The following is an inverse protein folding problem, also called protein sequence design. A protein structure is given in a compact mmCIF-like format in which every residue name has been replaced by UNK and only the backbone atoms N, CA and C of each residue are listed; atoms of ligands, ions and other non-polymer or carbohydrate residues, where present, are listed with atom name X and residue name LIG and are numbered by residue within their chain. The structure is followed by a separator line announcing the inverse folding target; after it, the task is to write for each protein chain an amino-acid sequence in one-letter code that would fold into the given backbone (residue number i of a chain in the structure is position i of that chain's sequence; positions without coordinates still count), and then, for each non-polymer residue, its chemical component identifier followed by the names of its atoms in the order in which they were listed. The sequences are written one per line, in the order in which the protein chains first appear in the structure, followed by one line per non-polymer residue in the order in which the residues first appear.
data_IF_746307054331
#
_entry.id   IF_746307054331
#
_cell.length_a   1.000
_cell.length_b   1.000
_cell.length_c   1.000
_cell.angle_alpha   90.00
_cell.angle_beta   90.00
_cell.angle_gamma   90.00
#
_symmetry.space_group_name_H-M   'P 1'
#
loop_
_entity.id
_entity.type
_entity.pdbx_description
1 polymer ?
#
# COMPACT_ATOMS: atom_id res chain seq x y z
N UNK A 1 -7.65 -0.19 -7.49
CA UNK A 1 -6.80 0.80 -8.70
C UNK A 1 -7.20 2.37 -7.94
N UNK A 2 -6.04 3.10 -8.63
CA UNK A 2 -5.33 4.21 -8.24
C UNK A 2 -5.92 5.10 -8.96
N UNK A 3 -7.12 5.92 -9.07
CA UNK A 3 -7.28 7.58 -10.36
C UNK A 3 -6.03 8.78 -10.28
N UNK A 4 -5.11 8.04 -10.89
CA UNK A 4 -4.22 9.40 -10.84
C UNK A 4 -3.00 8.86 -11.04
N UNK A 5 -2.09 9.55 -11.32
CA UNK A 5 -0.24 8.94 -11.19
C UNK A 5 0.68 9.22 -10.00
N UNK A 6 -0.13 10.22 -9.22
CA UNK A 6 0.47 10.90 -8.06
C UNK A 6 -0.58 10.61 -6.91
N UNK A 7 0.17 9.70 -5.70
CA UNK A 7 -0.33 9.22 -4.41
C UNK A 7 -0.53 10.37 -3.58
N UNK A 8 -0.91 10.19 -2.21
CA UNK A 8 -1.00 10.79 -1.12
C UNK A 8 0.35 11.93 -0.69
N UNK A 9 1.59 10.90 -0.87
CA UNK A 9 2.81 10.92 -0.25
C UNK A 9 3.39 12.04 -1.22
N UNK A 10 2.90 12.56 -2.13
CA UNK A 10 3.68 13.23 -3.44
C UNK A 10 4.39 12.47 -4.08
N UNK A 11 4.73 11.05 -4.04
CA UNK A 11 5.47 10.51 -4.92
C UNK A 11 4.17 9.61 -5.92
N UNK A 12 5.37 9.34 -7.11
CA UNK A 12 4.40 8.51 -8.33
C UNK A 12 3.96 7.71 -8.31
N UNK A 13 2.99 7.11 -8.70
CA UNK A 13 2.80 5.14 -8.39
C UNK A 13 3.01 4.38 -9.12
N UNK A 14 4.39 5.20 -9.77
CA UNK A 14 5.58 4.26 -10.50
C UNK A 14 6.95 3.87 -9.50
N UNK A 15 6.64 4.66 -8.37
CA UNK A 15 8.01 4.51 -7.31
C UNK A 15 7.34 2.76 -6.88
N UNK A 16 8.75 2.16 -6.46
CA UNK A 16 9.14 1.54 -6.09
C UNK A 16 8.42 -0.06 -7.10
N UNK A 17 8.82 0.64 -8.25
CA UNK A 17 8.16 0.14 -9.46
C UNK A 17 6.81 -0.93 -9.72
N UNK A 18 6.10 0.00 -8.99
CA UNK A 18 4.64 0.20 -9.12
C UNK A 18 3.91 -0.36 -7.71
N UNK A 19 4.92 -1.12 -6.44
CA UNK A 19 4.42 -2.17 -5.61
C UNK A 19 4.52 -1.46 -4.21
N UNK A 20 3.42 -0.22 -4.06
CA UNK A 20 2.74 0.23 -3.03
C UNK A 20 1.25 0.40 -2.24
N UNK A 21 0.96 0.39 -1.30
CA UNK A 21 -0.04 0.22 -1.13
C UNK A 21 -0.82 1.91 -0.86
N UNK A 22 -2.11 1.77 -0.16
CA UNK A 22 -2.40 2.66 0.79
C UNK A 22 -2.87 2.45 2.17
N UNK A 23 -3.32 2.85 3.12
CA UNK A 23 -3.70 2.44 3.80
C UNK A 23 -4.11 3.63 4.88
N UNK A 24 -5.22 3.09 5.48
CA UNK A 24 -5.73 4.71 7.15
C UNK A 24 -4.31 5.04 7.49
N UNK A 25 -3.31 6.02 7.22
CA UNK A 25 -2.47 6.78 7.82
C UNK A 25 -2.29 6.89 9.25
N UNK A 26 -3.35 6.78 10.10
CA UNK A 26 -3.56 7.06 11.64
C UNK A 26 -3.47 5.80 12.22
N UNK A 27 -3.18 4.67 11.44
CA UNK A 27 -3.02 3.29 11.80
C UNK A 27 -1.77 3.03 11.17
N UNK A 28 -1.62 2.76 10.24
CA UNK A 28 0.03 2.53 9.83
C UNK A 28 0.56 3.63 9.22
N UNK A 29 1.30 4.57 9.56
CA UNK A 29 1.75 5.91 9.19
C UNK A 29 2.45 5.71 7.58
N UNK A 30 2.30 6.77 7.09
CA UNK A 30 3.45 7.17 6.06
C UNK A 30 4.21 6.51 6.00
N UNK A 31 4.87 5.76 4.75
CA UNK A 31 6.30 5.53 4.45
C UNK A 31 6.88 4.46 5.70
N UNK A 32 5.74 3.92 6.35
CA UNK A 32 5.85 2.65 7.09
C UNK A 32 6.10 1.67 5.47
N UNK A 33 6.57 0.09 5.83
CA UNK A 33 6.62 -0.92 5.27
C UNK A 33 5.93 -1.90 5.45
N UNK A 34 4.91 -2.87 4.63
CA UNK A 34 4.54 -3.77 4.77
C UNK A 34 4.34 -4.76 3.74
N UNK A 35 4.45 -6.25 4.58
CA UNK A 35 4.67 -7.46 3.85
C UNK A 35 3.65 -8.01 3.74
N UNK A 36 2.77 -8.21 2.08
CA UNK A 36 1.78 -8.69 2.15
C UNK A 36 1.45 -9.73 1.33
N UNK A 37 1.46 -11.08 2.13
CA UNK A 37 1.58 -12.41 1.39
C UNK A 37 0.62 -12.27 0.15
N UNK A 38 1.61 -13.16 -1.17
CA UNK A 38 1.38 -12.74 -2.25
C UNK A 38 1.27 -11.86 -2.95
N UNK A 39 1.73 -10.40 -2.59
CA UNK A 39 2.13 -9.21 -3.25
C UNK A 39 3.11 -8.81 -3.10
N UNK A 40 3.99 -8.51 -4.24
CA UNK A 40 5.56 -7.81 -4.53
C UNK A 40 6.49 -9.30 -3.86
N UNK A 41 6.32 -10.55 -3.86
CA UNK A 41 6.79 -11.76 -3.60
C UNK A 41 6.47 -11.67 -1.97
N UNK A 42 5.76 -11.33 -1.26
CA UNK A 42 5.94 -10.90 0.06
C UNK A 42 6.98 -9.77 0.79
N UNK A 43 7.74 -9.17 -0.07
CA UNK A 43 8.81 -8.36 0.40
C UNK A 43 8.01 -7.23 0.58
N UNK A 44 8.27 -6.54 1.39
CA UNK A 44 8.51 -5.37 2.10
C UNK A 44 7.94 -3.80 0.83
N UNK A 45 6.79 -3.44 1.30
CA UNK A 45 6.58 -2.47 0.29
C UNK A 45 5.53 -1.29 1.14
N UNK A 46 6.41 0.29 0.41
CA UNK A 46 6.04 1.35 1.29
C UNK A 46 4.47 1.40 0.97
N UNK A 47 3.89 2.24 2.34
CA UNK A 47 2.52 2.71 2.34
C UNK A 47 2.84 4.73 1.79
N UNK A 48 2.47 4.49 0.48
CA UNK A 48 2.29 6.07 0.01
C UNK A 48 1.55 6.56 -0.31
N UNK A 49 0.17 5.93 0.50
CA UNK A 49 -1.21 6.73 -0.08
C UNK A 49 -1.98 6.44 0.84
N UNK A 50 -3.07 7.18 0.84
CA UNK A 50 -4.42 7.30 2.04
C UNK A 50 -5.75 7.11 0.95
N UNK A 51 -6.45 7.01 1.44
CA UNK A 51 -7.83 6.84 0.81
C UNK A 51 -9.34 7.08 1.72
N UNK A 52 -10.39 8.01 1.13
CA UNK A 52 -11.19 7.87 2.24
C UNK A 52 -11.97 6.88 2.79
N UNK A 53 -11.50 5.83 1.58
CA UNK A 53 -12.30 4.64 1.82
C UNK A 53 -11.26 3.60 2.32
N UNK A 54 -10.36 3.71 2.55
CA UNK A 54 -9.47 2.97 3.08
C UNK A 54 -8.94 3.49 4.90
N UNK A 55 -9.65 2.81 5.35
CA UNK A 55 -9.97 2.69 7.06
C UNK A 55 -9.88 1.65 7.94
N UNK A 56 -9.22 1.94 9.05
CA UNK A 56 -8.87 0.12 9.66
C UNK A 56 -7.88 0.06 9.44
N UNK A 57 -8.15 -1.54 9.44
CA UNK A 57 -7.41 -2.55 9.47
C UNK A 57 -7.46 -2.75 7.40
N UNK A 58 -7.53 -1.99 6.77
CA UNK A 58 -7.69 -2.03 5.59
C UNK A 58 -6.36 -1.49 4.71
N UNK A 59 -5.62 -2.01 3.45
CA UNK A 59 -4.88 -1.95 2.78
C UNK A 59 -5.45 -2.18 1.73
N UNK A 60 -4.90 -0.91 0.09
CA UNK A 60 -5.36 -1.03 -0.92
C UNK A 60 -4.10 -1.18 -1.46
N UNK A 61 -4.19 -2.27 -2.47
CA UNK A 61 -2.51 -2.92 -2.84
C UNK A 61 -2.79 -2.18 -4.35
N UNK A 62 -1.57 -1.38 -5.17
CA UNK A 62 -1.20 -1.14 -6.88
C UNK A 62 -1.19 -2.18 -7.33
N UNK A 63 -2.07 -2.50 -8.11
CA UNK A 63 -2.03 -3.60 -9.11
C UNK A 63 -1.65 -2.49 -10.72
N UNK A 64 -0.79 -3.68 -11.37
CA UNK A 64 -0.98 -3.47 -12.67
C UNK A 64 -1.43 -2.68 -13.82
N UNK A 65 -2.81 -3.70 -13.73
CA UNK A 65 -3.70 -3.74 -14.14
C UNK A 65 -4.74 -3.86 -13.02
N UNK A 66 -6.58 -3.26 -14.23
CA UNK A 66 -7.69 -2.80 -13.22
C UNK A 66 -7.91 -4.72 -13.22
N UNK A 67 -7.50 -5.75 -14.36
CA UNK A 67 -7.84 -6.82 -14.32
C UNK A 67 -7.62 -7.87 -12.86
N UNK A 68 -6.01 -7.30 -13.25
CA UNK A 68 -5.20 -7.53 -11.98
C UNK A 68 -5.79 -7.44 -10.47
N UNK A 69 -6.13 -6.08 -9.99
CA UNK A 69 -6.77 -5.94 -8.98
C UNK A 69 -8.09 -6.66 -8.60
N UNK A 70 -8.64 -7.18 -9.68
CA UNK A 70 -9.97 -7.24 -9.42
C UNK A 70 -9.69 -8.78 -9.45
N UNK A 71 -8.85 -9.37 -10.03
CA UNK A 71 -8.76 -10.88 -9.85
C UNK A 71 -8.38 -10.76 -8.29
N UNK A 72 -7.32 -10.04 -7.56
CA UNK A 72 -6.70 -10.19 -6.50
C UNK A 72 -8.12 -10.70 -5.45
N UNK A 73 -8.96 -9.33 -5.41
CA UNK A 73 -10.25 -9.15 -5.06
C UNK A 73 -9.77 -8.56 -3.63
N UNK A 74 -11.08 -9.18 -2.66
CA UNK A 74 -10.96 -8.53 -0.91
C UNK A 74 -10.30 -9.66 -0.01
N UNK A 75 -9.37 -9.62 0.29
CA UNK A 75 -8.57 -11.00 1.09
C UNK A 75 -8.52 -11.07 3.08
N UNK A 76 -8.64 -11.24 3.80
CA UNK A 76 -8.27 -11.12 4.95
C UNK A 76 -6.99 -12.07 5.30
N UNK A 77 -5.87 -10.87 4.88
CA UNK A 77 -4.59 -11.53 5.10
C UNK A 77 -3.62 -11.15 6.56
N UNK A 78 -2.74 -12.10 6.98
CA UNK A 78 -2.16 -11.58 7.94
C UNK A 78 -0.49 -10.80 6.94
N UNK A 79 -0.44 -9.65 7.51
CA UNK A 79 0.70 -8.70 7.02
C UNK A 79 1.63 -8.17 8.22
N UNK A 80 2.90 -7.99 8.04
CA UNK A 80 3.96 -7.75 9.16
C UNK A 80 4.15 -6.38 8.44
N UNK A 81 4.31 -5.38 9.61
CA UNK A 81 4.53 -4.03 9.31
C UNK A 81 5.56 -3.52 10.12
N UNK A 82 6.03 -2.84 9.58
CA UNK A 82 7.72 -2.19 9.67
C UNK A 82 7.44 -0.54 9.76
N UNK A 83 7.77 -0.44 11.35
CA UNK A 83 7.36 1.39 11.46
C UNK A 83 8.61 1.98 10.96
N UNK A 84 8.36 3.44 10.59
CA UNK A 84 9.40 3.78 10.07
C UNK A 84 10.33 4.56 11.16
N UNK A 85 11.88 4.28 11.04
CA UNK A 85 12.71 4.79 12.18
C UNK A 85 12.54 5.97 12.81
N UNK A 86 12.36 6.47 13.33
CA UNK A 86 12.42 7.74 14.49
C UNK A 86 13.99 8.26 14.47
N UNK A 87 14.54 9.48 13.68
CA UNK A 87 15.60 9.89 14.11
C UNK A 87 16.08 10.93 14.19
N UNK A 88 15.56 11.03 15.62
CA UNK A 88 15.78 12.46 16.78
C UNK A 88 17.08 12.83 17.26
#
# INVERSE_FOLDING_TARGET
PYPGTTTASGLSVKTNHGRLVAADTQIIPMHALVSVPGYSEGSPVPVLDRGGAIKGRRLDLLMPTFDQAKEWGTKTLEVKIYLPVSTD
#
